data_IF_314297209543
#
_entry.id   IF_314297209543
#
_cell.length_a   1.000
_cell.length_b   1.000
_cell.length_c   1.000
_cell.angle_alpha   90.00
_cell.angle_beta   90.00
_cell.angle_gamma   90.00
#
_symmetry.space_group_name_H-M   'P 1'
#
loop_
_entity.id
_entity.type
_entity.pdbx_description
1 polymer ?
#
# COMPACT_ATOMS: atom_id res chain seq x y z
N UNK A 1 19.09 -7.56 14.92
CA UNK A 1 19.01 -6.77 15.44
C UNK A 1 19.29 -5.09 15.01
N UNK A 2 17.97 -4.82 15.00
CA UNK A 2 17.84 -3.25 14.38
C UNK A 2 16.00 -3.16 15.01
N UNK A 3 15.55 -3.53 16.09
CA UNK A 3 14.73 -3.03 16.71
C UNK A 3 15.46 -1.67 17.14
N UNK A 4 14.95 -0.10 16.61
CA UNK A 4 14.92 0.57 17.33
C UNK A 4 14.11 2.01 16.24
N UNK A 5 12.55 1.98 16.75
CA UNK A 5 12.52 3.42 16.27
C UNK A 5 13.48 4.82 16.42
N UNK A 6 12.87 5.44 15.90
CA UNK A 6 14.49 6.38 15.77
C UNK A 6 12.93 7.33 17.27
N UNK A 7 14.14 7.00 18.08
CA UNK A 7 13.43 7.76 19.50
C UNK A 7 13.44 9.36 19.65
N UNK A 8 14.45 10.03 18.77
CA UNK A 8 14.29 11.39 18.44
C UNK A 8 13.23 11.83 18.32
N UNK A 9 12.46 10.91 17.07
CA UNK A 9 11.24 11.28 16.69
C UNK A 9 9.87 10.95 17.37
N UNK A 10 9.99 10.36 17.83
CA UNK A 10 9.16 9.62 18.84
C UNK A 10 8.87 10.62 20.52
N UNK A 11 10.46 11.61 20.46
CA UNK A 11 10.59 12.22 21.42
C UNK A 11 10.02 13.71 21.12
N UNK A 12 10.21 13.88 20.05
CA UNK A 12 9.48 15.18 19.12
C UNK A 12 7.91 15.35 18.84
N UNK A 13 7.39 14.30 18.81
CA UNK A 13 6.12 13.76 18.98
C UNK A 13 5.45 14.67 20.45
N UNK A 14 6.23 13.89 21.19
CA UNK A 14 5.66 13.86 22.29
C UNK A 14 6.19 15.21 23.36
N UNK A 15 6.98 15.81 22.84
CA UNK A 15 6.97 17.05 22.95
C UNK A 15 6.13 18.42 22.65
N UNK A 16 5.55 17.85 21.43
CA UNK A 16 4.37 18.61 20.88
C UNK A 16 3.17 18.42 21.84
N UNK A 17 2.84 17.54 22.07
CA UNK A 17 1.31 17.47 22.74
C UNK A 17 1.20 17.52 24.05
N UNK A 18 2.20 17.31 24.54
CA UNK A 18 2.34 18.12 26.11
C UNK A 18 2.78 19.87 25.61
N UNK A 19 3.09 20.69 24.85
CA UNK A 19 3.14 21.89 24.97
C UNK A 19 1.36 22.23 24.52
N UNK A 20 0.55 21.22 23.56
CA UNK A 20 -0.40 21.67 23.43
C UNK A 20 -1.86 21.34 24.95
N UNK A 21 -0.89 20.51 25.72
CA UNK A 21 -1.41 20.25 26.88
C UNK A 21 -2.45 19.21 26.65
N UNK A 22 -1.64 18.46 25.80
CA UNK A 22 -2.71 17.13 25.58
C UNK A 22 -2.29 15.75 25.92
N UNK A 23 -0.82 15.81 26.70
CA UNK A 23 -0.03 15.26 27.84
C UNK A 23 0.13 15.57 29.32
N UNK A 24 -0.32 14.59 29.67
CA UNK A 24 0.06 14.80 31.78
C UNK A 24 1.55 15.26 31.84
N UNK A 25 2.28 16.45 31.82
CA UNK A 25 3.85 17.06 31.86
C UNK A 25 3.49 18.26 32.50
N UNK A 26 4.33 18.74 32.31
CA UNK A 26 4.92 19.96 32.95
C UNK A 26 4.56 21.14 32.13
N UNK A 27 3.54 22.06 32.66
CA UNK A 27 3.06 23.09 31.66
C UNK A 27 3.57 24.27 31.99
N UNK A 28 4.76 24.29 32.39
CA UNK A 28 5.98 25.50 32.12
C UNK A 28 6.58 25.47 30.40
N UNK A 29 6.37 24.50 29.77
CA UNK A 29 6.58 24.13 28.04
C UNK A 29 5.95 25.84 27.82
N UNK A 30 6.48 26.50 26.79
CA UNK A 30 6.38 27.51 25.99
C UNK A 30 5.78 27.34 24.50
N UNK A 31 4.71 27.73 23.76
CA UNK A 31 4.40 27.08 22.59
C UNK A 31 5.79 26.45 21.75
N UNK A 32 6.44 27.94 21.66
CA UNK A 32 7.83 27.74 20.50
C UNK A 32 8.66 26.95 20.68
N UNK A 33 8.42 26.14 22.31
CA UNK A 33 9.96 25.17 22.27
C UNK A 33 9.97 23.70 21.32
N UNK A 34 10.74 23.82 21.18
CA UNK A 34 11.57 22.62 20.18
C UNK A 34 10.85 22.88 18.24
N UNK A 35 10.55 24.43 18.40
CA UNK A 35 10.30 24.68 16.99
C UNK A 35 11.28 25.99 16.69
N UNK A 36 11.70 26.53 17.33
CA UNK A 36 12.54 28.39 17.31
C UNK A 36 13.50 27.98 17.57
N UNK A 37 14.64 27.51 16.53
CA UNK A 37 16.09 27.12 16.81
C UNK A 37 17.05 28.24 17.23
N UNK A 38 16.95 29.42 16.13
CA UNK A 38 17.18 30.91 16.51
C UNK A 38 17.13 31.42 18.08
N UNK A 39 18.20 31.72 18.72
CA UNK A 39 18.49 31.78 20.17
C UNK A 39 17.42 33.43 20.76
N UNK A 40 18.04 34.27 19.64
CA UNK A 40 17.47 35.45 19.82
C UNK A 40 16.11 35.66 19.49
N UNK A 41 15.46 34.89 18.93
CA UNK A 41 13.30 35.18 18.23
C UNK A 41 13.51 33.91 19.75
N UNK A 42 13.74 32.44 19.80
CA UNK A 42 13.45 31.98 20.94
C UNK A 42 13.40 32.74 22.21
N UNK A 43 14.40 34.05 22.53
CA UNK A 43 14.58 34.48 23.85
C UNK A 43 13.40 35.68 23.88
N UNK A 44 13.25 36.04 23.01
CA UNK A 44 12.24 37.21 22.53
C UNK A 44 11.17 36.24 22.80
N UNK A 45 10.15 35.26 22.15
CA UNK A 45 9.26 34.79 22.44
C UNK A 45 9.07 34.31 23.78
N UNK A 46 10.35 33.92 24.38
CA UNK A 46 10.12 33.49 25.74
C UNK A 46 9.67 34.65 26.32
N UNK A 47 10.14 35.72 26.65
CA UNK A 47 10.29 37.13 27.34
C UNK A 47 8.47 37.45 27.02
N UNK A 48 8.10 37.28 25.87
CA UNK A 48 6.80 38.13 25.47
C UNK A 48 5.67 36.87 26.10
N UNK A 49 5.55 35.80 26.18
CA UNK A 49 4.96 34.84 26.32
C UNK A 49 5.02 34.68 27.73
N UNK A 50 5.66 34.90 28.65
CA UNK A 50 5.41 34.52 30.39
C UNK A 50 5.42 36.21 30.80
N UNK A 51 5.92 37.18 29.91
CA UNK A 51 5.21 38.86 30.85
C UNK A 51 3.89 38.41 30.55
N UNK A 52 3.13 37.87 29.53
CA UNK A 52 1.52 37.92 29.20
C UNK A 52 1.18 37.39 29.73
N UNK A 53 1.37 35.99 30.46
CA UNK A 53 1.38 34.80 31.76
C UNK A 53 1.51 35.35 33.06
N UNK A 54 2.32 36.28 33.02
CA UNK A 54 2.16 36.90 34.59
C UNK A 54 1.04 38.03 34.88
N UNK A 55 0.98 38.89 33.15
CA UNK A 55 -0.16 40.11 33.46
C UNK A 55 -1.81 39.99 34.04
N UNK A 56 -2.16 38.76 34.63
CA UNK A 56 -3.26 38.24 34.75
C UNK A 56 -4.47 39.33 34.34
N UNK A 57 -3.73 39.67 33.21
CA UNK A 57 -5.35 40.86 32.66
C UNK A 57 -4.77 41.34 30.99
N UNK A 58 -5.41 40.54 30.28
CA UNK A 58 -5.45 40.71 28.95
C UNK A 58 -6.04 41.68 28.46
N UNK A 59 -5.50 42.98 27.89
CA UNK A 59 -6.00 44.01 26.92
C UNK A 59 -6.85 43.24 25.85
N UNK A 60 -6.11 42.36 25.17
CA UNK A 60 -6.28 41.81 23.75
C UNK A 60 -6.61 40.41 23.79
N UNK A 61 -7.60 40.05 24.25
CA UNK A 61 -8.53 38.93 24.26
C UNK A 61 -7.70 37.71 24.15
N UNK A 62 -6.50 37.38 24.81
CA UNK A 62 -5.97 36.44 24.95
C UNK A 62 -5.12 36.16 25.87
N UNK A 63 -4.94 35.17 26.72
CA UNK A 63 -4.16 35.16 28.22
C UNK A 63 -2.77 34.92 27.71
N UNK A 64 -2.37 34.20 26.33
CA UNK A 64 -0.96 34.42 25.70
C UNK A 64 -0.90 34.73 24.85
N UNK A 65 0.47 35.43 24.81
CA UNK A 65 1.50 36.12 23.25
C UNK A 65 0.96 35.49 22.17
N UNK A 66 0.92 34.59 22.23
CA UNK A 66 0.71 33.69 21.04
C UNK A 66 -1.03 33.79 20.32
N UNK A 67 -1.74 33.78 21.45
CA UNK A 67 -3.14 34.06 21.42
C UNK A 67 -3.18 35.75 20.58
N UNK A 68 -2.43 36.47 20.63
CA UNK A 68 -2.88 37.53 20.16
C UNK A 68 -2.45 37.36 18.84
N UNK A 69 -3.01 38.44 17.88
CA UNK A 69 -3.42 38.87 16.80
C UNK A 69 -1.63 39.37 15.90
N UNK A 70 -0.63 39.59 17.08
CA UNK A 70 0.67 39.96 16.53
C UNK A 70 1.24 38.69 16.81
N UNK A 71 1.04 37.93 17.57
CA UNK A 71 1.48 36.54 18.36
C UNK A 71 1.33 35.59 17.10
N UNK A 72 -0.08 35.61 16.88
CA UNK A 72 -0.14 34.74 15.64
C UNK A 72 0.82 35.04 13.69
N UNK A 73 0.91 36.74 13.93
CA UNK A 73 1.62 36.86 12.81
C UNK A 73 2.64 36.44 13.06
N UNK A 74 3.87 36.55 14.07
CA UNK A 74 4.98 36.46 14.11
C UNK A 74 5.32 35.16 14.36
N UNK A 75 4.30 33.74 14.74
CA UNK A 75 4.60 32.70 14.82
C UNK A 75 4.43 31.98 13.69
N UNK A 76 3.24 32.49 12.61
CA UNK A 76 3.20 32.13 10.98
C UNK A 76 4.71 32.26 10.52
N UNK A 77 5.28 33.37 10.72
CA UNK A 77 6.94 33.83 9.42
C UNK A 77 7.48 32.70 10.30
N UNK A 78 7.95 32.41 11.95
CA UNK A 78 8.58 31.80 12.27
C UNK A 78 8.56 30.64 11.85
N UNK A 79 7.30 29.83 12.13
CA UNK A 79 6.82 28.09 12.26
C UNK A 79 7.60 28.29 9.78
N UNK A 80 6.92 28.88 9.12
CA UNK A 80 7.46 29.06 7.66
C UNK A 80 8.70 28.76 7.59
N UNK A 81 9.66 29.81 8.19
CA UNK A 81 11.17 29.58 7.94
C UNK A 81 11.73 27.97 8.66
N UNK A 82 11.57 28.04 9.68
CA UNK A 82 12.00 26.64 10.56
C UNK A 82 11.31 26.07 9.86
N UNK A 83 9.86 25.37 9.21
CA UNK A 83 9.74 24.59 8.35
C UNK A 83 10.98 24.02 7.03
N UNK A 84 11.06 25.56 6.77
CA UNK A 84 11.81 25.75 5.14
C UNK A 84 13.01 24.87 5.53
N UNK A 85 13.29 25.44 6.45
CA UNK A 85 15.21 24.86 6.72
C UNK A 85 15.51 23.39 6.95
N UNK A 86 14.24 22.78 7.94
CA UNK A 86 14.07 21.68 8.14
C UNK A 86 13.91 20.81 6.99
N UNK A 87 12.67 20.67 6.43
CA UNK A 87 12.88 20.14 4.94
C UNK A 87 14.45 20.65 3.98
N UNK A 88 15.20 21.51 4.04
CA UNK A 88 16.34 21.83 3.50
C UNK A 88 17.47 20.66 4.02
N UNK A 89 17.40 20.72 5.39
CA UNK A 89 18.49 19.99 6.10
C UNK A 89 17.85 18.37 6.14
N UNK A 90 16.59 18.11 5.89
CA UNK A 90 16.16 17.05 5.92
C UNK A 90 15.70 16.70 7.99
N UNK A 91 15.43 17.15 8.45
CA UNK A 91 15.57 16.97 9.96
C UNK A 91 13.86 16.53 10.07
N UNK A 92 13.55 15.35 9.96
CA UNK A 92 12.44 14.57 10.52
C UNK A 92 11.94 14.77 11.77
N UNK A 93 12.39 15.48 12.86
CA UNK A 93 12.18 15.28 13.98
C UNK A 93 11.36 17.00 14.35
N UNK A 94 12.05 17.64 13.68
CA UNK A 94 10.71 19.39 13.38
C UNK A 94 9.78 19.20 12.70
N UNK A 95 10.10 18.33 11.45
CA UNK A 95 9.19 18.31 10.59
C UNK A 95 7.74 17.62 11.54
N UNK A 96 7.92 16.86 12.22
CA UNK A 96 7.03 15.91 13.06
C UNK A 96 6.54 17.12 13.87
N UNK A 97 7.54 17.34 14.54
CA UNK A 97 6.45 18.35 15.44
C UNK A 97 5.85 19.64 15.20
N UNK A 98 6.25 20.69 13.91
CA UNK A 98 5.62 21.18 13.47
C UNK A 98 4.16 20.74 12.45
N UNK A 99 4.04 19.87 11.92
CA UNK A 99 2.63 19.32 11.38
C UNK A 99 2.11 18.68 12.59
N UNK A 100 2.52 18.41 13.78
CA UNK A 100 1.03 18.01 14.85
C UNK A 100 0.99 16.75 14.64
N UNK A 101 1.35 16.11 14.37
CA UNK A 101 1.32 14.50 14.24
C UNK A 101 1.37 14.06 15.63
N UNK A 102 0.28 13.83 16.20
CA UNK A 102 0.14 13.08 17.64
C UNK A 102 0.31 11.71 17.57
N UNK A 103 0.33 10.93 18.72
CA UNK A 103 0.73 9.65 18.60
C UNK A 103 -0.33 8.80 18.05
N UNK A 104 -1.45 9.50 18.00
CA UNK A 104 -2.48 8.78 17.47
C UNK A 104 -2.47 8.59 15.74
N UNK A 105 -1.84 9.46 15.41
CA UNK A 105 -1.43 9.83 13.63
C UNK A 105 -0.14 9.12 13.54
N UNK A 106 0.41 8.93 14.04
CA UNK A 106 1.94 8.25 14.11
C UNK A 106 1.96 7.05 15.57
N UNK A 107 1.18 5.92 14.61
CA UNK A 107 1.58 4.49 15.15
C UNK A 107 2.57 4.35 14.53
N UNK A 108 3.43 4.20 14.72
CA UNK A 108 4.58 3.76 13.71
C UNK A 108 4.58 2.35 13.28
N UNK A 109 3.52 1.81 13.78
CA UNK A 109 3.04 0.94 12.62
C UNK A 109 2.28 1.02 11.60
N UNK A 110 1.80 2.13 11.41
CA UNK A 110 1.01 2.61 10.45
C UNK A 110 2.08 3.13 9.23
N UNK A 111 2.75 3.23 9.44
CA UNK A 111 4.09 3.68 8.30
C UNK A 111 5.03 2.28 7.91
N UNK A 112 4.67 1.72 9.23
CA UNK A 112 5.69 0.20 9.18
C UNK A 112 5.00 -1.01 8.53
N UNK A 113 3.45 -1.08 8.47
CA UNK A 113 2.97 -2.32 7.87
C UNK A 113 2.59 -1.83 6.33
N UNK A 114 2.41 -0.44 6.12
CA UNK A 114 2.71 -0.44 4.50
C UNK A 114 3.85 -0.70 3.92
N UNK A 115 5.25 -0.51 4.75
CA UNK A 115 6.38 -0.49 4.07
C UNK A 115 6.75 -2.15 4.24
N UNK A 116 6.81 -3.16 4.80
CA UNK A 116 6.88 -4.12 5.18
C UNK A 116 5.51 -4.69 3.68
N UNK A 117 4.89 -4.49 3.63
CA UNK A 117 3.94 -4.92 2.77
C UNK A 117 4.30 -4.93 1.79
N UNK A 118 5.07 -3.46 0.77
CA UNK A 118 5.84 -3.26 0.18
C UNK A 118 7.16 -4.28 -0.33
N UNK A 119 7.54 -4.41 0.89
CA UNK A 119 8.36 -5.63 0.86
C UNK A 119 8.52 -6.81 0.09
N UNK A 120 7.37 -7.76 0.41
CA UNK A 120 6.37 -8.46 0.42
C UNK A 120 6.16 -8.46 -0.95
N UNK A 121 5.60 -7.63 -1.47
CA UNK A 121 5.31 -6.91 -2.64
C UNK A 121 6.41 -7.02 -3.76
N UNK A 122 8.00 -6.40 -3.08
CA UNK A 122 8.69 -6.37 -4.30
C UNK A 122 9.83 -8.02 -4.52
N UNK A 123 9.31 -8.80 -3.20
CA UNK A 123 9.72 -10.13 -3.45
C UNK A 123 11.20 -10.39 -4.01
N UNK A 124 12.05 -9.61 -3.80
CA UNK A 124 13.74 -9.76 -3.74
C UNK A 124 13.94 -8.95 -5.47
N UNK A 125 12.88 -8.47 -6.11
CA UNK A 125 12.55 -8.50 -7.50
C UNK A 125 12.18 -9.54 -8.45
N UNK A 126 11.91 -10.40 -7.69
CA UNK A 126 10.78 -11.61 -8.63
C UNK A 126 9.34 -11.27 -8.42
N UNK A 127 8.52 -11.26 -9.36
CA UNK A 127 7.10 -11.59 -9.13
C UNK A 127 6.41 -11.72 -8.36
N UNK A 128 5.71 -10.98 -7.47
CA UNK A 128 4.77 -11.42 -6.39
C UNK A 128 3.78 -11.78 -6.87
N UNK A 129 2.93 -13.15 -5.98
CA UNK A 129 1.94 -14.07 -6.46
C UNK A 129 0.88 -13.74 -5.29
N UNK A 130 0.24 -12.51 -5.48
CA UNK A 130 -1.05 -12.65 -4.12
C UNK A 130 -2.19 -13.03 -4.30
N UNK A 131 -2.25 -13.99 -3.53
CA UNK A 131 -3.47 -15.08 -3.24
C UNK A 131 -4.44 -14.47 -2.46
N UNK A 132 -5.65 -13.80 -3.16
CA UNK A 132 -6.51 -13.09 -1.63
C UNK A 132 -7.63 -14.23 -1.39
N UNK A 133 -7.81 -14.68 -0.21
CA UNK A 133 -8.91 -15.71 0.06
C UNK A 133 -9.76 -15.48 1.23
N UNK A 134 -10.61 -15.84 1.67
CA UNK A 134 -11.99 -15.66 2.50
C UNK A 134 -13.53 -15.90 1.96
N UNK A 135 -14.20 -16.05 3.02
CA UNK A 135 -15.57 -15.99 2.72
C UNK A 135 -16.15 -14.76 1.62
N UNK A 136 -17.17 -15.44 0.89
CA UNK A 136 -17.99 -13.61 0.23
C UNK A 136 -18.00 -12.74 1.21
N UNK A 137 -17.99 -11.68 0.21
CA UNK A 137 -18.78 -10.33 0.98
C UNK A 137 -17.73 -9.82 1.83
N UNK A 138 -16.11 -10.33 2.24
CA UNK A 138 -14.88 -9.98 2.98
C UNK A 138 -14.48 -8.63 2.27
N UNK A 139 -14.66 -8.33 1.41
CA UNK A 139 -13.77 -7.35 0.77
C UNK A 139 -12.26 -7.68 0.25
N UNK A 140 -12.17 -8.99 -0.49
CA UNK A 140 -10.85 -9.22 -0.47
C UNK A 140 -10.18 -8.24 -1.70
N UNK A 141 -11.20 -8.27 -2.52
CA UNK A 141 -11.07 -7.35 -3.94
C UNK A 141 -10.58 -5.86 -3.43
N UNK A 142 -11.33 -5.24 -2.70
CA UNK A 142 -11.03 -4.05 -1.84
C UNK A 142 -9.33 -4.11 -1.24
N UNK A 143 -9.00 -5.42 -0.33
CA UNK A 143 -7.74 -5.18 0.07
C UNK A 143 -6.67 -5.08 -1.45
N UNK A 144 -6.96 -6.11 -2.13
CA UNK A 144 -6.14 -6.43 -3.37
C UNK A 144 -5.83 -5.07 -4.21
N UNK A 145 -6.71 -4.36 -4.80
CA UNK A 145 -6.97 -3.19 -4.70
C UNK A 145 -5.90 -2.36 -3.92
N UNK A 146 -5.67 -2.21 -3.02
CA UNK A 146 -5.33 -1.32 -2.18
C UNK A 146 -4.00 -2.35 -2.05
N UNK A 147 -3.32 -3.33 -2.12
CA UNK A 147 -2.01 -3.44 -2.40
C UNK A 147 -1.07 -3.18 -3.65
N UNK A 148 -2.31 -3.29 -4.71
CA UNK A 148 -2.07 -2.71 -5.94
C UNK A 148 -1.47 -1.07 -6.25
N UNK A 149 -2.60 -0.36 -5.19
CA UNK A 149 -2.46 1.21 -5.51
C UNK A 149 -1.22 1.52 -4.48
N UNK A 150 -0.80 0.81 -3.35
CA UNK A 150 0.27 0.98 -2.82
C UNK A 150 1.59 0.91 -3.51
N UNK A 151 1.51 -0.53 -4.02
CA UNK A 151 2.49 -0.50 -5.41
C UNK A 151 3.07 0.51 -6.49
N UNK A 152 1.86 0.89 -6.93
CA UNK A 152 1.26 1.95 -8.17
C UNK A 152 2.05 3.28 -7.61
N UNK A 153 2.26 3.32 -6.29
CA UNK A 153 2.85 5.03 -5.68
C UNK A 153 4.11 4.74 -5.14
N UNK A 154 4.36 3.67 -5.11
CA UNK A 154 6.22 3.29 -4.94
C UNK A 154 7.16 2.88 -6.17
N UNK A 155 6.13 2.19 -7.70
CA UNK A 155 6.60 2.22 -8.45
C UNK A 155 6.26 2.75 -9.13
N UNK A 156 7.37 3.85 -10.15
CA UNK A 156 6.78 4.80 -11.28
C UNK A 156 6.69 3.77 -12.90
N UNK A 157 5.36 4.34 -13.52
CA UNK A 157 4.80 3.24 -14.41
C UNK A 157 4.30 2.21 -14.70
N UNK A 158 3.76 2.11 -12.98
CA UNK A 158 2.90 0.86 -13.26
C UNK A 158 1.91 0.50 -14.05
N UNK A 159 1.78 -0.22 -14.68
CA UNK A 159 0.40 -0.45 -15.66
C UNK A 159 -0.31 -1.36 -15.37
N UNK A 160 -1.35 -1.26 -14.73
CA UNK A 160 -2.72 -1.97 -13.96
C UNK A 160 -3.42 -3.11 -15.36
N UNK A 161 -3.65 -4.15 -15.10
CA UNK A 161 -4.27 -5.26 -15.67
C UNK A 161 -5.53 -5.62 -15.12
N UNK A 162 -6.75 -5.70 -15.38
CA UNK A 162 -8.10 -6.38 -15.22
C UNK A 162 -8.73 -7.01 -15.36
N UNK A 163 -9.34 -8.10 -14.96
CA UNK A 163 -10.47 -8.62 -15.53
C UNK A 163 -12.02 -7.73 -15.23
N UNK A 164 -11.55 -6.91 -14.33
CA UNK A 164 -12.67 -5.80 -13.09
C UNK A 164 -12.75 -4.65 -14.13
N UNK A 165 -14.01 -4.19 -14.64
CA UNK A 165 -14.32 -3.30 -15.41
C UNK A 165 -14.75 -2.32 -14.76
N UNK A 166 -15.32 -2.04 -13.75
CA UNK A 166 -15.74 -0.98 -12.65
C UNK A 166 -14.28 0.03 -11.90
N UNK A 167 -13.36 -1.05 -12.22
CA UNK A 167 -12.12 -0.47 -11.93
C UNK A 167 -11.30 0.82 -12.10
N UNK A 168 -11.46 2.39 -12.09
CA UNK A 168 -11.12 3.43 -12.55
C UNK A 168 -9.22 3.48 -12.91
N UNK A 169 -8.47 2.52 -11.64
CA UNK A 169 -7.19 2.83 -12.16
C UNK A 169 -6.78 1.31 -12.63
N UNK A 170 -7.73 0.70 -13.58
CA UNK A 170 -7.23 -0.45 -14.50
C UNK A 170 -7.14 0.26 -14.98
N UNK A 171 -5.78 0.04 -16.44
CA UNK A 171 -5.04 0.70 -17.28
C UNK A 171 -5.80 0.18 -18.77
N UNK A 172 -6.07 -1.55 -18.53
CA UNK A 172 -6.29 -2.63 -19.64
C UNK A 172 -7.26 -3.31 -19.04
N UNK A 173 -8.30 -3.35 -18.95
CA UNK A 173 -9.35 -4.83 -19.42
C UNK A 173 -8.99 -5.79 -19.71
N UNK A 174 -8.34 -7.01 -19.17
CA UNK A 174 -8.14 -8.31 -19.83
C UNK A 174 -9.30 -9.36 -19.17
N UNK A 175 -10.03 -9.82 -20.29
CA UNK A 175 -11.30 -10.81 -19.37
C UNK A 175 -10.70 -12.11 -20.41
N UNK A 176 -9.63 -12.68 -20.79
CA UNK A 176 -9.39 -13.82 -21.45
C UNK A 176 -7.74 -13.71 -20.96
N UNK A 177 -7.09 -15.14 -20.81
CA UNK A 177 -5.56 -15.85 -20.97
C UNK A 177 -5.31 -15.34 -21.95
N UNK A 178 -5.85 -15.35 -23.18
CA UNK A 178 -5.25 -14.43 -24.59
C UNK A 178 -4.67 -13.31 -24.67
N UNK A 179 -5.90 -12.60 -23.95
CA UNK A 179 -5.42 -10.84 -23.86
C UNK A 179 -4.70 -10.88 -23.20
N UNK A 180 -4.70 -11.45 -21.78
CA UNK A 180 -3.73 -11.06 -20.65
C UNK A 180 -2.21 -11.39 -21.65
N UNK A 181 -2.21 -12.45 -22.18
CA UNK A 181 -1.04 -13.13 -22.57
C UNK A 181 -0.41 -12.07 -23.82
N UNK A 182 -1.65 -11.43 -24.77
CA UNK A 182 -1.29 -10.55 -25.59
C UNK A 182 -0.51 -8.91 -25.13
N UNK A 183 -1.19 -8.69 -23.88
CA UNK A 183 -0.88 -6.84 -23.46
C UNK A 183 0.73 -7.51 -22.50
N UNK A 184 0.89 -8.69 -22.06
CA UNK A 184 1.77 -9.02 -21.38
C UNK A 184 3.23 -9.00 -22.17
N UNK A 185 2.69 -9.54 -23.33
CA UNK A 185 3.82 -8.94 -24.20
C UNK A 185 4.31 -7.84 -24.94
N UNK A 186 2.81 -7.12 -25.21
CA UNK A 186 3.04 -5.95 -26.11
C UNK A 186 3.55 -4.54 -25.03
N UNK A 187 3.33 -5.11 -23.78
CA UNK A 187 4.07 -3.92 -22.96
C UNK A 187 4.89 -4.64 -22.37
N UNK A 188 6.01 -5.00 -22.89
CA UNK A 188 6.60 -6.49 -22.13
C UNK A 188 8.04 -5.42 -21.39
N UNK A 189 8.60 -4.19 -21.99
CA UNK A 189 9.61 -3.45 -20.76
C UNK A 189 8.71 -3.15 -20.02
N UNK A 190 7.46 -2.29 -19.55
CA UNK A 190 7.29 -1.74 -18.74
C UNK A 190 6.52 -2.80 -17.22
N UNK A 191 6.48 -2.12 -16.26
CA UNK A 191 6.44 -3.14 -14.67
C UNK A 191 4.84 -3.20 -14.72
N UNK A 192 4.08 -4.52 -14.87
CA UNK A 192 2.73 -4.88 -14.42
C UNK A 192 1.93 -5.00 -13.78
N UNK A 193 1.29 -4.57 -12.87
CA UNK A 193 0.64 -5.70 -11.83
C UNK A 193 -0.70 -6.26 -12.49
N UNK A 194 -0.76 -7.29 -12.02
CA UNK A 194 -2.09 -8.11 -12.61
C UNK A 194 -3.70 -8.11 -11.36
N UNK A 195 -4.63 -8.35 -11.59
CA UNK A 195 -5.75 -8.28 -10.63
C UNK A 195 -7.24 -9.37 -11.49
N UNK A 196 -6.88 -10.66 -11.17
CA UNK A 196 -7.62 -11.47 -11.46
C UNK A 196 -8.88 -11.33 -10.53
N UNK A 197 -10.24 -10.87 -10.56
CA UNK A 197 -11.18 -11.32 -9.53
C UNK A 197 -12.23 -12.69 -9.77
N UNK A 198 -13.07 -12.97 -8.89
CA UNK A 198 -13.72 -14.05 -9.26
C UNK A 198 -12.99 -15.22 -9.53
N UNK A 199 -11.18 -15.33 -9.36
CA UNK A 199 -10.59 -16.66 -9.27
C UNK A 199 -11.09 -17.72 -8.72
N UNK A 200 -11.92 -18.08 -7.92
CA UNK A 200 -12.85 -19.12 -7.73
C UNK A 200 -13.08 -20.28 -8.19
N UNK A 201 -13.90 -19.57 -9.34
CA UNK A 201 -14.05 -19.95 -10.60
C UNK A 201 -13.40 -19.99 -11.51
N UNK A 202 -12.66 -18.87 -11.72
CA UNK A 202 -11.90 -19.37 -12.97
C UNK A 202 -10.63 -20.24 -12.74
N UNK A 203 -9.66 -20.18 -11.69
CA UNK A 203 -8.98 -21.09 -10.99
C UNK A 203 -9.69 -22.58 -10.23
N UNK A 204 -10.87 -22.73 -10.26
CA UNK A 204 -11.04 -24.14 -9.75
C UNK A 204 -10.61 -25.27 -10.25
N UNK A 205 -9.28 -26.41 -9.12
CA UNK A 205 -9.02 -26.99 -9.77
C UNK A 205 -9.98 -28.50 -10.30
N UNK A 206 -11.61 -28.34 -9.97
CA UNK A 206 -11.66 -29.61 -10.78
C UNK A 206 -11.99 -29.49 -12.06
N UNK A 207 -12.69 -28.07 -12.57
CA UNK A 207 -13.26 -27.50 -13.94
C UNK A 207 -12.66 -26.78 -14.96
N UNK A 208 -11.30 -26.26 -14.38
CA UNK A 208 -10.31 -25.25 -15.17
C UNK A 208 -8.82 -26.13 -14.97
N UNK A 209 -8.90 -27.64 -14.87
CA UNK A 209 -7.44 -28.21 -13.96
C UNK A 209 -6.81 -27.83 -15.48
N UNK A 210 -6.91 -28.27 -16.41
CA UNK A 210 -6.27 -28.39 -17.60
C UNK A 210 -6.19 -27.06 -18.16
N UNK A 211 -6.72 -26.32 -18.19
CA UNK A 211 -6.81 -24.84 -18.44
C UNK A 211 -5.61 -23.85 -17.61
N UNK A 212 -5.36 -24.05 -16.51
CA UNK A 212 -4.65 -23.85 -15.76
C UNK A 212 -3.15 -24.22 -15.64
N UNK A 213 -2.92 -25.66 -16.15
CA UNK A 213 -2.19 -26.22 -16.32
C UNK A 213 -0.76 -25.55 -17.62
N UNK A 214 -1.82 -25.65 -18.87
CA UNK A 214 -1.47 -25.85 -19.86
C UNK A 214 -1.08 -24.19 -20.18
N UNK A 215 -2.50 -23.38 -19.73
CA UNK A 215 -2.32 -22.10 -20.16
C UNK A 215 -1.63 -20.85 -19.65
N UNK A 216 -1.89 -21.05 -17.61
CA UNK A 216 -1.72 -19.97 -16.92
C UNK A 216 -0.28 -20.31 -16.61
N UNK A 217 -0.31 -21.80 -15.65
CA UNK A 217 1.11 -22.09 -15.17
C UNK A 217 2.29 -21.76 -15.69
N UNK A 218 2.39 -22.47 -17.23
CA UNK A 218 3.47 -21.72 -18.35
C UNK A 218 3.51 -20.26 -18.45
N UNK A 219 2.88 -19.53 -18.14
CA UNK A 219 2.68 -18.23 -18.62
C UNK A 219 3.30 -17.19 -17.24
N UNK A 220 2.72 -17.16 -16.28
CA UNK A 220 2.99 -17.35 -14.81
C UNK A 220 4.20 -17.42 -14.88
N UNK A 221 5.26 -19.10 -14.75
CA UNK A 221 6.30 -18.92 -14.87
C UNK A 221 7.31 -18.30 -15.80
N UNK A 222 6.73 -17.39 -16.69
CA UNK A 222 7.72 -16.30 -17.41
C UNK A 222 6.99 -14.72 -17.18
N UNK A 223 6.57 -14.56 -16.18
CA UNK A 223 6.14 -13.42 -15.72
C UNK A 223 7.65 -12.50 -15.56
N UNK A 224 8.52 -12.99 -14.87
CA UNK A 224 9.90 -12.12 -14.28
C UNK A 224 10.34 -11.54 -15.72
N UNK A 225 10.41 -12.76 -17.07
CA UNK A 225 11.18 -12.22 -17.68
C UNK A 225 10.02 -11.08 -19.05
N UNK A 226 8.90 -11.06 -18.68
CA UNK A 226 7.81 -9.99 -19.44
C UNK A 226 7.64 -9.20 -18.89
N UNK A 227 8.69 -8.45 -17.58
CA UNK A 227 7.96 -7.38 -17.03
C UNK A 227 6.97 -7.26 -15.78
N UNK A 228 5.76 -8.70 -15.67
CA UNK A 228 5.15 -8.26 -13.99
C UNK A 228 5.71 -8.86 -13.31
N UNK A 229 5.13 -7.53 -12.60
CA UNK A 229 5.51 -7.01 -11.02
C UNK A 229 4.63 -7.76 -9.81
N UNK A 230 3.43 -7.70 -9.73
CA UNK A 230 2.61 -8.63 -9.28
C UNK A 230 1.53 -8.71 -10.07
N UNK A 231 1.01 -10.59 -9.32
CA UNK A 231 -0.43 -10.83 -9.54
C UNK A 231 -1.20 -10.97 -8.40
N UNK A 232 -2.44 -10.45 -8.53
CA UNK A 232 -3.88 -10.35 -7.49
C UNK A 232 -4.67 -11.67 -8.27
N UNK A 233 -5.01 -12.65 -7.50
CA UNK A 233 -5.47 -13.27 -7.70
C UNK A 233 -7.05 -13.58 -6.45
N UNK A 234 -8.37 -13.52 -6.89
CA UNK A 234 -8.96 -13.22 -5.26
C UNK A 234 -9.79 -14.29 -5.88
N UNK A 235 -10.01 -14.85 -4.75
CA UNK A 235 -10.58 -16.73 -4.54
C UNK A 235 -11.76 -16.23 -3.45
N UNK A 236 -12.98 -17.63 -3.38
CA UNK A 236 -13.56 -17.22 -1.99
C UNK A 236 -12.73 -18.41 -0.89
N UNK A 237 -12.66 -19.63 -1.66
CA UNK A 237 -11.78 -20.20 -0.94
C UNK A 237 -10.48 -21.31 -1.42
N UNK A 238 -9.55 -21.71 -0.65
CA UNK A 238 -8.37 -22.19 -1.22
C UNK A 238 -8.48 -23.79 -1.13
N UNK A 239 -9.96 -24.11 -0.74
CA UNK A 239 -10.37 -25.28 -1.12
C UNK A 239 -10.31 -25.92 -2.71
N UNK A 240 -11.32 -24.90 -3.13
CA UNK A 240 -11.70 -25.32 -4.47
C UNK A 240 -10.04 -24.49 -5.59
N UNK A 241 -9.28 -23.81 -4.67
CA UNK A 241 -8.51 -23.01 -6.17
C UNK A 241 -7.27 -24.28 -6.36
N UNK A 242 -6.77 -24.03 -7.97
CA UNK A 242 -6.16 -25.20 -8.37
C UNK A 242 -4.46 -25.13 -7.37
N UNK A 243 -3.87 -26.20 -7.20
CA UNK A 243 -2.65 -26.73 -6.41
C UNK A 243 -1.37 -25.71 -7.18
N UNK A 244 -1.44 -25.38 -8.41
CA UNK A 244 -0.55 -24.41 -9.28
C UNK A 244 -0.59 -23.39 -8.60
N UNK A 245 -1.73 -22.62 -8.09
CA UNK A 245 -1.70 -21.15 -8.01
C UNK A 245 -1.08 -21.19 -6.30
N UNK A 246 -1.55 -21.90 -5.80
CA UNK A 246 -1.00 -22.16 -4.54
C UNK A 246 0.40 -22.31 -4.22
N UNK A 247 0.51 -23.20 -5.17
CA UNK A 247 2.42 -23.56 -5.07
C UNK A 247 2.84 -21.46 -5.65
N UNK A 248 2.89 -20.88 -6.32
CA UNK A 248 3.08 -19.87 -7.24
C UNK A 248 2.71 -18.63 -5.95
N UNK A 249 1.76 -18.94 -5.11
CA UNK A 249 1.64 -18.00 -4.07
C UNK A 249 2.64 -17.45 -3.18
N UNK A 250 3.38 -16.03 -2.89
CA UNK A 250 4.50 -16.14 -2.36
C UNK A 250 3.93 -14.66 -1.26
N UNK A 251 2.59 -14.41 -1.64
CA UNK A 251 1.82 -13.13 -0.56
C UNK A 251 0.56 -14.31 -0.59
N UNK A 252 0.11 -15.08 0.74
CA UNK A 252 -1.34 -15.17 0.90
C UNK A 252 -2.25 -14.47 1.48
N UNK A 253 -3.37 -14.04 1.56
CA UNK A 253 -3.84 -12.67 2.26
C UNK A 253 -5.59 -13.97 2.50
N UNK A 254 -5.44 -13.83 3.92
CA UNK A 254 -7.03 -14.58 4.30
C UNK A 254 -7.66 -13.93 5.24
N UNK A 255 -8.70 -13.20 4.61
CA UNK A 255 -9.93 -12.06 5.11
C UNK A 255 -10.69 -13.17 5.70
N UNK A 256 -11.34 -12.76 7.20
CA UNK A 256 -12.59 -13.62 8.01
C UNK A 256 -13.37 -12.77 7.84
N UNK A 257 -12.97 -11.48 7.79
CA UNK A 257 -13.97 -9.96 8.00
C UNK A 257 -13.90 -9.13 6.83
N UNK A 258 -14.63 -7.87 7.03
CA UNK A 258 -14.22 -6.81 6.15
C UNK A 258 -13.01 -5.94 6.25
N UNK A 259 -12.98 -5.66 7.35
CA UNK A 259 -12.19 -4.69 8.26
C UNK A 259 -10.75 -5.60 8.64
N UNK A 260 -10.71 -6.84 8.77
CA UNK A 260 -9.66 -7.58 9.27
C UNK A 260 -8.92 -8.52 7.91
N UNK A 261 -7.59 -8.29 7.86
CA UNK A 261 -7.01 -9.22 7.05
C UNK A 261 -5.49 -9.50 7.21
N UNK A 262 -5.38 -10.78 7.00
CA UNK A 262 -4.29 -11.61 7.88
C UNK A 262 -3.32 -12.29 6.24
N UNK A 263 -2.12 -11.68 6.48
CA UNK A 263 -0.97 -12.66 5.26
C UNK A 263 0.07 -13.49 5.92
N UNK A 264 0.39 -14.37 5.23
CA UNK A 264 1.11 -14.98 4.96
C UNK A 264 2.27 -15.16 4.33
N UNK A 265 2.96 -15.95 4.22
CA UNK A 265 4.17 -16.32 3.50
C UNK A 265 3.98 -17.64 2.37
N UNK A 266 3.42 -18.74 2.48
CA UNK A 266 3.15 -19.95 2.03
C UNK A 266 1.67 -20.22 2.14
N UNK A 267 1.70 -20.88 0.76
CA UNK A 267 0.24 -21.86 0.47
C UNK A 267 0.57 -23.16 -0.04
N UNK A 268 0.47 -24.16 0.73
CA UNK A 268 0.85 -25.36 0.70
C UNK A 268 -0.30 -25.65 -0.30
N UNK A 269 0.00 -26.57 -1.46
CA UNK A 269 -0.83 -27.28 -2.60
C UNK A 269 -2.26 -28.14 -2.28
N UNK A 270 -2.13 -28.53 -1.19
CA UNK A 270 -2.91 -29.33 -0.76
C UNK A 270 -4.01 -28.75 0.42
N UNK A 271 -3.57 -28.40 0.96
CA UNK A 271 -4.00 -27.36 1.86
C UNK A 271 -5.75 -26.15 1.88
N UNK A 272 -6.26 -26.40 2.41
CA UNK A 272 -7.46 -25.46 2.07
C UNK A 272 -7.30 -24.16 2.80
N UNK A 273 -6.05 -23.69 3.70
CA UNK A 273 -5.87 -22.30 4.27
C UNK A 273 -4.11 -22.21 4.33
N UNK A 274 -3.44 -20.90 4.09
CA UNK A 274 -2.40 -20.56 3.94
C UNK A 274 -1.39 -20.94 5.48
N UNK A 275 -0.43 -21.00 5.14
CA UNK A 275 0.67 -21.03 6.74
C UNK A 275 1.73 -19.98 7.02
N UNK A 276 2.57 -19.94 7.38
CA UNK A 276 3.47 -19.21 8.09
C UNK A 276 3.03 -17.80 7.85
N UNK A 277 2.68 -17.05 8.82
CA UNK A 277 1.83 -15.97 9.38
C UNK A 277 2.90 -14.98 9.02
N UNK A 278 3.23 -13.72 8.31
CA UNK A 278 4.36 -12.85 8.14
C UNK A 278 4.15 -11.83 9.10
N UNK A 279 2.71 -11.22 9.65
CA UNK A 279 2.84 -10.24 10.59
C UNK A 279 1.77 -10.82 11.96
N UNK A 280 2.74 -9.91 13.00
CA UNK A 280 2.16 -10.59 14.43
C UNK A 280 0.44 -10.70 15.13
N UNK A 281 -0.25 -10.52 13.79
CA UNK A 281 -1.85 -10.47 13.96
C UNK A 281 -2.12 -9.63 12.30
N UNK A 282 -3.40 -9.57 12.52
CA UNK A 282 -4.59 -9.18 11.57
C UNK A 282 -4.08 -7.34 11.41
N UNK A 283 -4.24 -7.35 10.19
CA UNK A 283 -4.05 -5.83 9.83
C UNK A 283 -5.87 -5.82 9.71
N UNK A 284 -6.13 -4.50 10.86
CA UNK A 284 -7.24 -4.32 11.39
C UNK A 284 -7.35 -2.54 10.51
N UNK A 285 -9.05 -2.14 10.83
CA UNK A 285 -9.74 -0.91 9.94
C UNK A 285 -8.60 -0.63 8.98
N UNK A 286 -8.98 -1.81 7.25
CA UNK A 286 -8.59 -1.53 6.14
C UNK A 286 -9.61 -0.96 5.69
N UNK A 287 -9.20 0.32 4.55
CA UNK A 287 -10.00 0.99 4.35
C UNK A 287 -10.49 0.85 3.03
N UNK A 288 -11.59 1.58 2.60
CA UNK A 288 -12.17 1.53 1.08
C UNK A 288 -11.93 1.99 0.49
N UNK A 289 -11.81 1.47 -0.71
CA UNK A 289 -11.29 1.95 -1.70
C UNK A 289 -12.48 2.31 -2.65
N UNK A 290 -12.77 3.97 -3.28
CA UNK A 290 -13.84 3.74 -4.48
C UNK A 290 -12.89 3.63 -5.64
N UNK A 291 -13.79 4.17 -7.05
CA UNK A 291 -13.86 3.85 -7.70
C UNK A 291 -13.45 2.44 -8.44
N UNK A 292 -14.46 1.26 -7.83
CA UNK A 292 -14.79 0.19 -8.19
C UNK A 292 -15.90 -0.09 -7.75
N UNK A 293 -16.55 -1.37 -8.48
CA UNK A 293 -18.02 -2.04 -8.03
C UNK A 293 -17.90 -3.25 -7.46
N UNK A 294 -18.20 -3.44 -6.08
CA UNK A 294 -17.92 -4.95 -5.80
C UNK A 294 -18.85 -5.76 -6.32
N UNK A 295 -19.41 -5.51 -7.00
CA UNK A 295 -20.75 -6.68 -7.66
C UNK A 295 -20.25 -6.92 -9.19
N UNK A 296 -19.32 -6.62 -9.88
CA UNK A 296 -18.52 -6.73 -10.93
C UNK A 296 -18.48 -8.19 -11.13
N UNK A 297 -18.92 -8.30 -12.88
CA UNK A 297 -18.90 -9.94 -12.89
C UNK A 297 -17.51 -10.36 -13.16
N UNK A 298 -17.11 -9.62 -13.20
CA UNK A 298 -15.45 -10.24 -13.49
C UNK A 298 -14.99 -11.36 -14.64
N UNK A 299 -15.58 -11.69 -15.42
CA UNK A 299 -15.36 -12.79 -16.54
C UNK A 299 -14.16 -12.67 -16.93
N UNK A 300 -13.74 -14.47 -17.21
CA UNK A 300 -12.76 -15.12 -17.39
C UNK A 300 -12.83 -15.67 -18.71
N UNK A 301 -12.12 -15.77 -19.54
CA UNK A 301 -12.16 -16.61 -20.73
C UNK A 301 -10.91 -17.73 -20.75
N UNK A 302 -10.73 -19.10 -20.73
CA UNK A 302 -9.47 -19.71 -20.93
C UNK A 302 -9.47 -20.19 -22.44
N UNK A 303 -8.60 -18.93 -23.36
CA UNK A 303 -8.54 -19.28 -24.85
C UNK A 303 -7.29 -19.15 -25.16
N UNK A 304 -6.25 -19.34 -24.11
CA UNK A 304 -4.86 -18.93 -24.44
C UNK A 304 -4.58 -20.73 -25.05
N UNK A 305 -3.32 -20.68 -26.68
CA UNK A 305 -3.21 -21.81 -27.31
C UNK A 305 -2.19 -22.51 -26.05
N UNK A 306 -2.44 -23.39 -25.72
CA UNK A 306 -1.62 -24.91 -24.68
C UNK A 306 -0.10 -24.49 -26.04
N UNK A 307 1.07 -24.63 -25.39
CA UNK A 307 2.40 -25.01 -25.38
C UNK A 307 3.07 -23.39 -26.09
N UNK A 308 1.99 -22.64 -25.89
CA UNK A 308 2.99 -21.63 -26.30
C UNK A 308 4.24 -20.68 -26.12
N UNK A 309 5.04 -21.63 -25.61
CA UNK A 309 6.66 -21.51 -25.20
C UNK A 309 7.15 -22.68 -25.50
N UNK A 310 6.85 -23.50 -26.19
CA UNK A 310 7.42 -24.68 -26.56
C UNK A 310 8.63 -24.56 -27.60
N UNK A 311 8.22 -23.59 -28.59
CA UNK A 311 8.61 -22.78 -29.76
C UNK A 311 10.14 -21.93 -29.27
N UNK A 312 10.80 -22.42 -30.15
CA UNK A 312 12.16 -21.46 -30.18
C UNK A 312 12.17 -19.78 -30.83
N UNK A 313 11.30 -19.63 -29.99
CA UNK A 313 10.86 -17.90 -30.48
C UNK A 313 11.34 -16.67 -29.98
N UNK A 314 11.52 -15.98 -30.72
CA UNK A 314 11.74 -14.37 -29.90
C UNK A 314 10.26 -14.14 -29.33
N UNK A 315 10.30 -13.10 -28.70
CA UNK A 315 9.06 -12.54 -27.80
C UNK A 315 8.18 -11.57 -28.63
N UNK A 316 8.94 -10.85 -29.70
CA UNK A 316 8.14 -9.89 -30.53
C UNK A 316 7.72 -11.23 -31.83
N UNK A 317 7.92 -12.26 -32.10
CA UNK A 317 7.56 -13.23 -33.06
C UNK A 317 6.38 -13.69 -31.98
N UNK A 318 6.44 -13.83 -31.12
CA UNK A 318 5.49 -14.51 -30.09
C UNK A 318 4.57 -13.60 -30.05
N UNK A 319 4.49 -12.29 -30.13
CA UNK A 319 3.41 -11.87 -29.94
C UNK A 319 2.69 -11.78 -31.35
N UNK A 320 3.13 -11.50 -32.53
CA UNK A 320 2.92 -11.63 -33.91
C UNK A 320 1.79 -12.96 -34.07
N UNK A 321 2.47 -13.97 -33.37
CA UNK A 321 1.87 -15.24 -33.37
C UNK A 321 0.78 -15.66 -32.76
N UNK A 322 -0.07 -14.39 -31.82
CA UNK A 322 -0.51 -14.12 -30.92
C UNK A 322 -1.71 -13.87 -31.42
N UNK A 323 -1.26 -12.57 -32.12
CA UNK A 323 -2.04 -11.53 -32.62
C UNK A 323 -3.04 -12.31 -34.24
N UNK A 324 -1.89 -13.09 -35.09
CA UNK A 324 -2.22 -13.34 -36.14
C UNK A 324 -3.64 -14.65 -36.18
N UNK A 325 -2.95 -15.91 -35.12
CA UNK A 325 -3.63 -16.76 -34.55
C UNK A 325 -4.88 -16.34 -33.80
N UNK A 326 -4.98 -15.83 -33.18
CA UNK A 326 -6.39 -15.11 -32.04
C UNK A 326 -6.42 -16.04 -31.20
N UNK A 327 -7.13 -15.90 -30.21
CA UNK A 327 -8.00 -16.99 -28.90
C UNK A 327 -8.38 -17.83 -29.89
N UNK A 328 -7.97 -19.56 -29.01
CA UNK A 328 -8.63 -20.41 -29.26
C UNK A 328 -10.79 -20.15 -28.95
N UNK A 329 -11.55 -21.25 -29.62
CA UNK A 329 -12.56 -21.47 -29.39
C UNK A 329 -12.91 -22.45 -27.97
#
# INVERSE_FOLDING_TARGET
MTDSVDEHLLTAAKLYEQVQGELDGDERLLPHTGIVEDRQDRAALSFMETAMREAHRSPVGSSTFEGTALGQAISSKVLTDTATEAVAAGNGSVMSHIVGVTEQDLDASALRLPMMLLNEIENNGAPAFLTAAGNPNTGKTNTAILLITLRALDLDDLLVLSNVRTWEQTDIVVTSAHDLAVQLLEHRDRPKAILIDEGSTHFDARTNRREVAEQYTPLAKRYAKIGVDMEAVVVHTGKDLHPERKRLSTLAMYKAAKKSAEFFETWPADADAPTDRLFGGSLEEIEKVTGYDPDDAAPWAWNLRAGLFEKDVEWTQLLELLRERGSVE
#
